data_IF_287884432331
#
_entry.id   IF_287884432331
#
_cell.length_a   1.000
_cell.length_b   1.000
_cell.length_c   1.000
_cell.angle_alpha   90.00
_cell.angle_beta   90.00
_cell.angle_gamma   90.00
#
_symmetry.space_group_name_H-M   'P 1'
#
loop_
_entity.id
_entity.type
_entity.pdbx_description
1 polymer ?
#
# COMPACT_ATOMS: atom_id res chain seq x y z
N UNK A 1 -36.77 55.69 37.85
CA UNK A 1 -36.20 55.53 39.11
C UNK A 1 -36.40 54.14 39.81
N UNK A 2 -35.56 53.24 39.88
CA UNK A 2 -36.05 51.74 40.80
C UNK A 2 -34.73 51.21 40.56
N UNK A 3 -34.53 50.67 42.32
CA UNK A 3 -33.30 50.03 42.88
C UNK A 3 -33.05 48.54 42.57
N UNK A 4 -31.90 47.87 42.87
CA UNK A 4 -31.49 47.23 43.14
C UNK A 4 -31.82 45.20 42.18
N UNK A 5 -31.22 44.54 42.84
CA UNK A 5 -28.75 44.29 42.65
C UNK A 5 -28.98 42.62 42.24
N UNK A 6 -27.69 42.37 42.10
CA UNK A 6 -26.95 40.91 42.61
C UNK A 6 -26.94 40.11 41.32
N UNK A 7 -25.71 39.94 40.85
CA UNK A 7 -24.85 38.81 40.82
C UNK A 7 -23.45 38.51 40.35
N UNK A 8 -23.17 38.04 41.47
CA UNK A 8 -21.33 37.73 40.98
C UNK A 8 -20.91 36.79 40.18
N UNK A 9 -20.21 36.61 39.08
CA UNK A 9 -19.24 35.80 39.10
C UNK A 9 -17.91 36.37 38.98
N UNK A 10 -17.17 35.92 39.52
CA UNK A 10 -15.75 35.92 39.97
C UNK A 10 -15.24 34.22 38.75
N UNK A 11 -13.72 35.21 38.86
CA UNK A 11 -12.98 33.82 38.58
C UNK A 11 -12.22 33.55 36.87
N UNK A 12 -11.32 34.50 36.64
CA UNK A 12 -10.39 33.06 36.16
C UNK A 12 -10.34 31.72 36.08
N UNK A 13 -10.82 31.45 34.75
CA UNK A 13 -10.33 29.70 34.70
C UNK A 13 -10.22 29.64 33.18
N UNK A 14 -8.43 30.21 33.47
CA UNK A 14 -7.30 30.11 32.06
C UNK A 14 -6.97 28.65 32.55
N UNK A 15 -7.99 27.58 31.86
CA UNK A 15 -7.89 26.28 31.83
C UNK A 15 -6.54 26.05 30.96
N UNK A 16 -5.29 26.28 31.15
CA UNK A 16 -4.66 24.79 30.89
C UNK A 16 -4.49 23.47 30.58
N UNK A 17 -5.48 23.42 29.67
CA UNK A 17 -5.44 21.99 29.34
C UNK A 17 -4.27 21.63 29.46
N UNK A 18 -3.78 21.30 30.67
CA UNK A 18 -2.69 20.30 30.21
C UNK A 18 -3.11 18.71 30.08
N UNK A 19 -2.55 18.28 28.83
CA UNK A 19 -2.77 17.39 28.69
C UNK A 19 -2.11 16.14 29.83
N UNK A 20 -2.27 15.68 30.17
CA UNK A 20 -2.01 14.06 30.58
C UNK A 20 -1.45 13.56 30.18
N UNK A 21 -0.14 12.93 31.12
CA UNK A 21 1.25 12.72 30.35
C UNK A 21 0.48 11.12 29.53
N UNK A 22 -0.12 10.88 29.99
CA UNK A 22 -1.18 9.50 29.19
C UNK A 22 -1.52 9.79 27.83
N UNK A 23 -2.02 11.38 28.02
CA UNK A 23 -2.69 11.71 26.63
C UNK A 23 -1.25 11.77 25.31
N UNK A 24 -0.27 12.53 25.91
CA UNK A 24 1.08 12.58 25.24
C UNK A 24 1.75 11.54 24.95
N UNK A 25 1.73 10.77 25.88
CA UNK A 25 2.62 9.49 25.52
C UNK A 25 1.68 8.56 24.20
N UNK A 26 0.13 8.45 24.68
CA UNK A 26 -0.57 7.76 23.44
C UNK A 26 -0.29 8.54 22.29
N UNK A 27 -0.63 9.40 21.96
CA UNK A 27 -0.44 10.50 20.69
C UNK A 27 1.03 10.62 20.43
N UNK A 28 2.11 10.35 21.53
CA UNK A 28 3.56 9.80 20.86
C UNK A 28 3.50 8.77 20.13
N UNK A 29 2.66 7.85 20.61
CA UNK A 29 2.77 6.26 20.33
C UNK A 29 2.46 6.33 18.98
N UNK A 30 1.19 7.10 18.49
CA UNK A 30 0.76 6.90 17.46
C UNK A 30 1.86 7.44 16.53
N UNK A 31 2.73 8.70 16.75
CA UNK A 31 3.48 9.26 16.00
C UNK A 31 4.83 8.76 15.76
N UNK A 32 5.33 7.89 16.43
CA UNK A 32 6.88 7.26 17.12
C UNK A 32 7.03 6.07 16.60
N UNK A 33 6.06 5.41 15.89
CA UNK A 33 6.13 4.14 14.72
C UNK A 33 7.51 4.46 13.57
N UNK A 34 7.70 5.28 13.55
CA UNK A 34 8.51 5.34 12.57
C UNK A 34 9.73 6.04 12.69
N UNK A 35 11.34 5.81 13.89
CA UNK A 35 12.12 6.18 14.03
C UNK A 35 13.10 5.37 14.82
N UNK A 36 12.61 3.77 14.90
CA UNK A 36 13.06 3.09 15.60
C UNK A 36 12.82 1.59 15.13
N UNK A 37 13.01 1.54 13.77
CA UNK A 37 13.80 -0.13 13.80
C UNK A 37 12.92 -1.32 14.05
N UNK A 38 11.76 -1.12 15.09
CA UNK A 38 10.58 -2.33 15.47
C UNK A 38 9.44 -2.41 14.64
N UNK A 39 9.59 -2.38 12.89
CA UNK A 39 8.61 -3.06 12.58
C UNK A 39 7.47 -3.92 13.11
N UNK A 40 5.97 -3.23 13.53
CA UNK A 40 5.49 -4.49 14.25
C UNK A 40 5.36 -5.68 12.95
N UNK A 41 5.60 -6.90 13.53
CA UNK A 41 5.66 -8.21 13.32
C UNK A 41 4.25 -8.16 12.28
N UNK A 42 4.28 -8.14 11.16
CA UNK A 42 3.35 -8.46 10.12
C UNK A 42 2.96 -9.60 9.49
N UNK A 43 2.12 -10.70 10.59
CA UNK A 43 2.07 -12.31 10.25
C UNK A 43 1.88 -12.90 9.14
N UNK A 44 0.96 -12.17 8.37
CA UNK A 44 0.26 -12.02 7.48
C UNK A 44 1.59 -12.35 6.07
N UNK A 45 2.28 -11.14 6.15
CA UNK A 45 3.51 -10.97 5.20
C UNK A 45 4.22 -11.88 5.16
N UNK A 46 4.46 -12.15 6.70
CA UNK A 46 6.04 -13.43 7.39
C UNK A 46 5.58 -14.72 6.89
N UNK A 47 4.02 -14.60 6.59
CA UNK A 47 3.69 -16.48 6.27
C UNK A 47 3.92 -15.89 5.01
N UNK A 48 3.54 -15.61 4.20
CA UNK A 48 3.69 -15.10 2.38
C UNK A 48 5.23 -15.06 2.17
N UNK A 49 6.07 -14.63 2.63
CA UNK A 49 7.25 -13.84 2.25
C UNK A 49 7.73 -15.45 2.84
N UNK A 50 7.54 -16.86 3.76
CA UNK A 50 8.32 -17.72 3.84
C UNK A 50 7.50 -18.99 2.95
N UNK A 51 6.59 -18.28 2.75
CA UNK A 51 6.03 -19.41 0.96
C UNK A 51 6.72 -19.55 0.05
N UNK A 52 7.11 -17.59 -0.29
CA UNK A 52 8.09 -17.58 -1.40
C UNK A 52 9.30 -17.94 -1.14
N UNK A 53 10.18 -18.14 0.32
CA UNK A 53 11.17 -18.75 -0.08
C UNK A 53 11.46 -20.11 -0.47
N UNK A 54 10.19 -20.99 0.09
CA UNK A 54 10.34 -22.32 -0.29
C UNK A 54 9.86 -22.29 -2.08
N UNK A 55 9.35 -21.44 -2.48
CA UNK A 55 9.46 -21.58 -4.14
C UNK A 55 11.01 -20.80 -4.89
N UNK A 56 11.69 -21.11 -3.92
CA UNK A 56 13.06 -20.86 -5.25
C UNK A 56 13.10 -21.77 -6.02
N UNK A 57 13.81 -21.42 -7.39
CA UNK A 57 14.09 -22.03 -8.09
C UNK A 57 12.47 -22.26 -9.12
N UNK A 58 11.41 -22.46 -8.93
CA UNK A 58 10.75 -22.48 -9.09
C UNK A 58 9.94 -21.60 -10.86
N UNK A 59 10.57 -20.69 -10.82
CA UNK A 59 10.51 -19.51 -11.96
C UNK A 59 9.48 -18.47 -11.39
N UNK A 60 9.68 -17.34 -12.16
CA UNK A 60 9.27 -16.12 -11.98
C UNK A 60 8.00 -15.89 -12.36
N UNK A 61 7.65 -16.91 -13.25
CA UNK A 61 6.08 -17.61 -13.71
C UNK A 61 5.16 -18.28 -13.04
N UNK A 62 5.76 -19.32 -12.08
CA UNK A 62 5.11 -19.55 -10.76
C UNK A 62 4.91 -19.09 -9.78
N UNK A 63 5.45 -18.01 -9.33
CA UNK A 63 5.40 -16.90 -8.86
C UNK A 63 4.36 -16.00 -8.82
N UNK A 64 4.34 -15.68 -9.99
CA UNK A 64 3.29 -14.79 -10.22
C UNK A 64 1.72 -15.25 -10.33
N UNK A 65 1.92 -16.63 -10.81
CA UNK A 65 0.36 -17.20 -11.03
C UNK A 65 -0.04 -17.85 -9.03
N UNK A 66 1.31 -18.24 -8.57
CA UNK A 66 0.89 -18.11 -6.68
C UNK A 66 0.25 -17.30 -6.41
N UNK A 67 0.97 -15.91 -6.52
CA UNK A 67 -0.05 -14.51 -6.21
C UNK A 67 -0.99 -14.30 -6.96
N UNK A 68 -1.19 -14.60 -8.17
CA UNK A 68 -2.79 -14.10 -8.74
C UNK A 68 -3.44 -15.54 -8.19
N UNK A 69 -3.08 -16.67 -7.69
CA UNK A 69 -4.49 -17.57 -7.60
C UNK A 69 -4.43 -17.66 -5.50
N UNK A 70 -3.71 -16.49 -5.20
CA UNK A 70 -4.23 -16.11 -3.28
C UNK A 70 -5.89 -15.85 -3.55
N UNK A 71 -6.54 -16.45 -2.39
CA UNK A 71 -7.56 -15.94 -2.21
C UNK A 71 -7.84 -15.72 -0.69
N UNK A 72 -8.60 -14.92 -0.35
CA UNK A 72 -9.03 -14.48 0.88
C UNK A 72 -10.23 -15.34 1.77
N UNK A 73 -10.19 -15.88 3.05
CA UNK A 73 -11.57 -16.79 3.59
C UNK A 73 -12.62 -16.54 3.12
N UNK A 74 -13.18 -15.13 1.85
CA UNK A 74 -14.47 -15.21 0.94
C UNK A 74 -14.94 -15.24 0.13
N UNK A 75 -13.09 -15.76 -0.37
CA UNK A 75 -12.96 -16.61 -1.73
C UNK A 75 -13.04 -15.20 -2.58
N UNK A 76 -12.67 -13.97 -2.59
CA UNK A 76 -12.33 -12.79 -3.17
C UNK A 76 -10.69 -12.78 -3.10
N UNK A 77 -10.12 -12.32 -4.18
CA UNK A 77 -8.79 -12.19 -4.62
C UNK A 77 -7.93 -11.27 -3.31
N UNK A 78 -6.54 -11.92 -2.59
CA UNK A 78 -6.15 -11.49 -2.03
C UNK A 78 -5.20 -9.71 -2.58
N UNK A 79 -4.72 -10.66 -4.05
CA UNK A 79 -4.13 -9.50 -4.92
C UNK A 79 -4.85 -8.86 -5.97
N UNK A 80 -6.31 -8.00 -6.06
CA UNK A 80 -6.99 -7.91 -7.03
C UNK A 80 -7.00 -7.01 -8.14
N UNK A 81 -5.90 -7.00 -8.38
CA UNK A 81 -5.12 -6.15 -9.77
C UNK A 81 -3.91 -6.39 -9.42
N UNK A 82 -2.86 -5.80 -10.99
CA UNK A 82 -1.56 -6.34 -11.47
C UNK A 82 -1.14 -4.89 -10.48
N UNK A 83 -1.02 -4.00 -10.09
CA UNK A 83 -0.35 -3.27 -9.03
C UNK A 83 -0.65 -3.66 -7.60
N UNK A 84 -1.21 -4.28 -7.14
CA UNK A 84 -1.42 -5.22 -5.84
C UNK A 84 -0.21 -6.01 -6.48
N UNK A 85 -0.11 -6.86 -6.62
CA UNK A 85 1.29 -7.83 -7.19
C UNK A 85 2.57 -7.04 -7.40
N UNK A 86 2.21 -6.30 -7.60
CA UNK A 86 3.76 -5.26 -7.69
C UNK A 86 3.70 -4.70 -6.96
N UNK A 87 3.03 -4.34 -5.77
CA UNK A 87 3.35 -3.69 -4.72
C UNK A 87 4.20 -4.41 -3.54
N UNK A 88 3.78 -6.08 -3.32
CA UNK A 88 3.41 -7.13 -2.60
C UNK A 88 4.93 -7.36 -2.88
N UNK A 89 5.37 -7.80 -4.51
CA UNK A 89 6.58 -8.18 -5.03
C UNK A 89 8.02 -7.27 -4.97
N UNK A 90 7.62 -5.78 -4.10
CA UNK A 90 8.50 -5.04 -4.22
C UNK A 90 8.65 -4.92 -2.80
N UNK A 91 7.80 -5.26 -1.62
CA UNK A 91 7.95 -5.62 -0.28
C UNK A 91 8.72 -6.64 -0.25
N UNK A 92 8.36 -7.84 -0.41
CA UNK A 92 9.37 -8.98 -0.61
C UNK A 92 10.32 -8.44 -1.00
N UNK A 93 10.55 -7.83 -2.02
CA UNK A 93 12.20 -7.60 -2.76
C UNK A 93 12.72 -6.79 -1.50
N UNK A 94 12.40 -5.86 -1.63
CA UNK A 94 12.61 -5.28 -0.21
C UNK A 94 13.38 -5.42 1.19
N UNK A 95 12.65 -6.56 1.56
CA UNK A 95 12.51 -7.63 2.46
C UNK A 95 14.04 -8.13 2.39
N UNK A 96 14.22 -9.08 0.96
CA UNK A 96 15.11 -9.96 0.56
C UNK A 96 16.66 -8.94 0.31
N UNK A 97 16.58 -7.88 -0.03
CA UNK A 97 17.68 -7.00 0.41
C UNK A 97 17.90 -6.80 1.94
N UNK A 98 16.75 -6.57 2.46
CA UNK A 98 17.58 -6.57 4.24
C UNK A 98 18.37 -7.22 4.42
N UNK A 99 17.92 -8.81 4.11
CA UNK A 99 18.49 -10.27 4.26
C UNK A 99 19.95 -10.55 3.29
N UNK A 100 19.90 -9.62 3.11
CA UNK A 100 21.17 -10.02 1.82
C UNK A 100 21.18 -10.98 0.67
N UNK A 101 19.84 -11.03 0.22
CA UNK A 101 19.38 -12.17 -0.55
C UNK A 101 19.29 -11.58 -1.86
N UNK A 102 20.20 -10.20 -2.19
CA UNK A 102 19.81 -10.26 -3.60
C UNK A 102 21.12 -10.62 -4.49
N UNK A 103 21.40 -11.83 -4.35
CA UNK A 103 22.13 -12.32 -5.23
C UNK A 103 21.65 -13.78 -5.66
N UNK A 104 20.43 -14.72 -4.60
CA UNK A 104 19.79 -15.63 -4.57
C UNK A 104 19.00 -15.66 -6.12
N UNK A 105 18.52 -16.99 -6.26
CA UNK A 105 17.81 -17.22 -7.41
C UNK A 105 16.17 -16.44 -6.86
N UNK A 106 15.34 -16.78 -5.88
CA UNK A 106 14.46 -16.28 -5.43
C UNK A 106 14.18 -14.91 -5.64
N UNK A 107 15.52 -13.91 -5.21
CA UNK A 107 15.38 -12.36 -5.59
C UNK A 107 15.03 -12.45 -6.82
N UNK A 108 15.82 -12.87 -7.86
CA UNK A 108 15.40 -12.69 -9.22
C UNK A 108 14.34 -13.14 -9.78
N UNK A 109 13.65 -14.50 -9.31
CA UNK A 109 12.34 -14.95 -9.69
C UNK A 109 11.12 -13.61 -9.40
N UNK A 110 11.28 -13.55 -7.94
CA UNK A 110 10.50 -12.21 -7.43
C UNK A 110 10.18 -11.21 -8.37
N UNK A 111 11.63 -10.63 -8.58
CA UNK A 111 11.67 -9.18 -9.24
C UNK A 111 11.34 -9.38 -11.09
N UNK A 112 11.73 -10.66 -11.34
CA UNK A 112 10.98 -11.19 -12.60
C UNK A 112 9.19 -10.87 -12.61
N UNK A 113 9.02 -11.69 -11.20
CA UNK A 113 7.23 -11.75 -11.46
C UNK A 113 6.55 -10.30 -10.77
N UNK A 114 7.53 -9.30 -10.53
CA UNK A 114 7.46 -8.28 -10.66
C UNK A 114 7.19 -7.48 -12.09
N UNK A 115 8.29 -7.57 -12.67
CA UNK A 115 8.74 -7.36 -13.97
C UNK A 115 7.11 -8.03 -14.62
N UNK A 116 7.08 -8.93 -14.83
CA UNK A 116 5.33 -9.28 -15.48
C UNK A 116 4.63 -9.00 -15.62
N UNK A 117 3.77 -8.35 -14.29
CA UNK A 117 2.77 -7.73 -13.91
C UNK A 117 3.23 -6.84 -14.35
N UNK A 118 4.11 -5.72 -14.27
CA UNK A 118 4.60 -4.58 -14.64
C UNK A 118 4.11 -4.46 -16.61
N UNK A 119 4.61 -5.49 -17.17
CA UNK A 119 4.62 -5.63 -18.08
C UNK A 119 2.97 -5.52 -18.88
N UNK A 120 2.52 -6.52 -18.15
CA UNK A 120 0.83 -6.82 -18.80
C UNK A 120 0.01 -5.69 -18.10
N UNK A 121 0.29 -4.76 -17.10
CA UNK A 121 -0.20 -3.39 -17.01
C UNK A 121 0.10 -2.44 -17.68
N UNK A 122 1.39 -2.72 -18.35
CA UNK A 122 1.98 -1.37 -19.56
C UNK A 122 1.07 -1.82 -20.55
N UNK A 123 0.81 -3.21 -20.53
CA UNK A 123 0.12 -3.59 -22.32
C UNK A 123 -1.47 -3.54 -22.15
N UNK A 124 -2.04 -3.91 -21.10
CA UNK A 124 -3.35 -3.00 -20.96
C UNK A 124 -3.72 -1.84 -21.30
N UNK A 125 -2.67 -1.06 -20.51
CA UNK A 125 -3.46 0.56 -20.60
C UNK A 125 -2.65 0.56 -22.17
N UNK A 126 -1.55 0.58 -22.87
CA UNK A 126 -1.52 0.89 -24.09
C UNK A 126 -2.81 0.70 -24.48
N UNK A 127 -3.07 -1.00 -24.83
CA UNK A 127 -4.13 -1.26 -25.86
C UNK A 127 -5.17 -0.30 -25.39
N UNK A 128 -5.81 -0.01 -23.88
CA UNK A 128 -6.90 1.23 -23.85
C UNK A 128 -6.75 2.54 -24.19
N UNK A 129 -5.20 2.97 -24.49
CA UNK A 129 -5.00 4.44 -24.94
C UNK A 129 -5.76 4.19 -26.67
N UNK A 130 -4.91 3.03 -27.32
CA UNK A 130 -5.12 3.00 -28.62
C UNK A 130 -6.86 2.47 -29.07
N UNK A 131 -8.00 1.94 -27.95
CA UNK A 131 -8.78 1.88 -28.72
C UNK A 131 -10.26 2.53 -28.08
N UNK A 132 -9.51 3.73 -27.39
CA UNK A 132 -10.33 4.80 -26.53
C UNK A 132 -9.79 5.93 -27.08
N UNK A 133 -8.57 6.18 -27.38
CA UNK A 133 -8.18 7.17 -27.84
C UNK A 133 -9.03 8.02 -29.35
N UNK A 134 -10.07 9.01 -29.15
CA UNK A 134 -10.91 9.59 -29.84
C UNK A 134 -10.19 9.68 -31.47
N UNK A 135 -10.39 9.55 -32.56
CA UNK A 135 -10.42 9.89 -33.26
C UNK A 135 -10.35 11.81 -33.41
N UNK A 136 -8.65 12.37 -33.54
CA UNK A 136 -8.74 13.55 -33.58
C UNK A 136 -10.19 14.13 -34.30
N UNK A 137 -10.60 15.42 -33.36
CA UNK A 137 -11.94 16.07 -33.91
C UNK A 137 -12.00 16.15 -35.47
N UNK A 138 -10.61 16.56 -36.09
CA UNK A 138 -10.60 16.76 -37.46
C UNK A 138 -10.80 15.68 -38.58
N UNK A 139 -10.91 14.63 -37.59
CA UNK A 139 -11.06 13.34 -38.76
C UNK A 139 -12.75 13.32 -38.66
N UNK A 140 -13.40 13.78 -38.14
CA UNK A 140 -15.22 13.31 -38.45
C UNK A 140 -15.59 14.56 -39.20
N UNK A 141 -14.91 15.68 -39.73
CA UNK A 141 -15.04 16.84 -39.71
C UNK A 141 -14.95 16.48 -41.58
N UNK A 142 -13.98 15.66 -41.92
CA UNK A 142 -13.45 15.61 -43.19
C UNK A 142 -13.88 14.47 -43.58
N UNK A 143 -14.27 13.41 -43.42
CA UNK A 143 -14.80 12.02 -43.66
C UNK A 143 -15.79 12.40 -44.76
N UNK A 144 -15.00 12.32 -45.72
CA UNK A 144 -16.06 11.94 -47.33
C UNK A 144 -16.79 10.40 -47.61
N UNK A 145 -17.09 9.54 -46.63
CA UNK A 145 -17.51 8.44 -46.52
C UNK A 145 -18.88 8.33 -46.71
#
# INVERSE_FOLDING_TARGET
>A
MKIEPMMSVNRFDQRSAVETLESRVLQASGNAADVNGSKRPDPEFDALYQQLLAMEGLGEKAIFLFLKSQLKPDGTPVYPNLKAILAITHKVGLRLKDENLEKTLIYKEVMGASARAFSIELYISSFMRDVFQPMGDDSWEKSEW
#
